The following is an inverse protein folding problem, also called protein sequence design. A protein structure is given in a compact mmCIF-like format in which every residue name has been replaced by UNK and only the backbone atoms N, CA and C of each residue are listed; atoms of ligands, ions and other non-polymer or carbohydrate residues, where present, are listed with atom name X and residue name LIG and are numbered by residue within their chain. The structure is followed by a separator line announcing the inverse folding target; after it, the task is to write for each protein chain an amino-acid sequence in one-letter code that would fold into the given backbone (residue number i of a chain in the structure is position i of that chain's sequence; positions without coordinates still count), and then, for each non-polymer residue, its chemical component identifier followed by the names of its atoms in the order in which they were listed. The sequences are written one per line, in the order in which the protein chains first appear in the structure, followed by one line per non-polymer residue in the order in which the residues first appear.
data_IF_543833391499
#
_entry.id   IF_543833391499
#
_cell.length_a   1.000
_cell.length_b   1.000
_cell.length_c   1.000
_cell.angle_alpha   90.00
_cell.angle_beta   90.00
_cell.angle_gamma   90.00
#
_symmetry.space_group_name_H-M   'P 1'
#
loop_
_entity.id
_entity.type
_entity.pdbx_description
1 polymer ?
#
# COMPACT_ATOMS: atom_id res chain seq x y z
N UNK A 1 15.71 6.90 -18.84
CA UNK A 1 15.20 5.85 -18.53
C UNK A 1 15.56 4.65 -17.94
N UNK A 2 15.23 4.89 -17.00
CA UNK A 2 15.60 4.31 -15.32
C UNK A 2 15.00 3.13 -15.12
N UNK A 3 14.99 1.99 -14.79
CA UNK A 3 13.72 0.75 -14.80
C UNK A 3 13.38 1.46 -13.65
N UNK A 4 11.88 1.73 -13.56
CA UNK A 4 10.83 1.44 -12.90
C UNK A 4 11.01 1.95 -10.98
N UNK A 5 11.04 3.30 -10.96
CA UNK A 5 10.44 4.49 -9.41
C UNK A 5 9.33 3.88 -8.89
N UNK A 6 8.49 3.46 -9.71
CA UNK A 6 7.10 3.31 -9.32
C UNK A 6 7.30 1.78 -8.46
N UNK A 7 7.79 0.75 -9.06
CA UNK A 7 7.82 -1.02 -8.59
C UNK A 7 8.10 -0.73 -6.68
N UNK A 8 9.11 0.40 -7.13
CA UNK A 8 10.37 0.56 -5.80
C UNK A 8 9.31 1.27 -4.50
N UNK A 9 8.06 1.89 -5.00
CA UNK A 9 7.09 2.64 -4.45
C UNK A 9 6.18 1.53 -3.62
N UNK A 10 5.92 0.47 -4.61
CA UNK A 10 5.14 -0.49 -3.98
C UNK A 10 6.02 -0.97 -2.64
N UNK A 11 6.98 -1.49 -3.06
CA UNK A 11 8.14 -2.05 -1.57
C UNK A 11 7.89 -0.94 -0.49
N UNK A 12 7.96 0.21 -0.83
CA UNK A 12 8.00 1.49 0.30
C UNK A 12 6.66 1.06 1.02
N UNK A 13 5.76 0.72 0.69
CA UNK A 13 4.31 0.65 0.82
C UNK A 13 3.96 -0.51 1.25
N UNK A 14 4.65 -2.22 0.78
CA UNK A 14 4.31 -2.81 1.40
C UNK A 14 5.44 -2.86 2.74
N UNK A 15 6.27 -2.45 3.27
CA UNK A 15 7.77 -1.86 4.34
C UNK A 15 6.44 -1.67 5.43
N UNK A 16 5.66 -0.24 4.93
CA UNK A 16 4.72 0.32 5.79
C UNK A 16 3.67 -0.41 6.30
N UNK A 17 2.87 -1.26 5.30
CA UNK A 17 1.80 -2.17 5.63
C UNK A 17 2.35 -3.29 6.87
N UNK A 18 3.36 -3.69 6.66
CA UNK A 18 4.12 -4.42 7.67
C UNK A 18 4.97 -4.47 8.93
N UNK A 19 4.98 -2.84 8.95
CA UNK A 19 5.90 -2.78 9.90
C UNK A 19 5.20 -1.78 10.91
N UNK A 20 3.83 -0.84 10.22
CA UNK A 20 3.68 0.54 10.82
C UNK A 20 2.01 0.39 11.48
N UNK A 21 2.34 0.55 12.42
CA UNK A 21 0.49 1.31 12.91
C UNK A 21 -0.65 2.17 12.60
N UNK A 22 -1.18 2.30 11.89
CA UNK A 22 -1.72 3.51 10.76
C UNK A 22 -3.23 3.61 11.38
N UNK A 23 -3.73 5.19 11.28
CA UNK A 23 -5.04 5.32 11.53
C UNK A 23 -5.57 5.56 10.17
N UNK A 24 -6.55 5.02 10.17
CA UNK A 24 -7.70 4.40 8.77
C UNK A 24 -8.00 6.54 8.59
N UNK A 25 -7.84 7.07 9.50
CA UNK A 25 -8.55 8.50 9.33
C UNK A 25 -7.53 9.62 8.84
N UNK A 26 -5.86 9.42 9.46
CA UNK A 26 -5.34 9.52 8.78
C UNK A 26 -4.59 9.56 7.28
N UNK A 27 -4.44 8.01 6.90
CA UNK A 27 -4.00 7.80 5.85
C UNK A 27 -4.75 8.47 4.36
N UNK A 28 -5.94 8.34 4.75
CA UNK A 28 -6.80 8.50 4.12
C UNK A 28 -7.06 9.94 3.84
N UNK A 29 -7.08 10.98 4.83
CA UNK A 29 -6.50 12.54 4.93
C UNK A 29 -5.16 12.51 4.59
N UNK A 30 -4.09 12.14 4.42
CA UNK A 30 -3.34 12.22 3.44
C UNK A 30 -3.11 11.66 2.10
N UNK A 31 -3.43 10.66 1.67
CA UNK A 31 -3.83 10.50 0.38
C UNK A 31 -4.80 11.62 -0.43
N UNK A 32 -6.04 11.58 0.25
CA UNK A 32 -6.81 13.02 -0.77
C UNK A 32 -6.02 13.96 -0.45
N UNK A 33 -5.81 14.74 0.42
CA UNK A 33 -4.56 15.70 0.29
C UNK A 33 -3.40 15.94 -0.75
N UNK A 34 -2.77 15.14 -0.82
CA UNK A 34 -2.03 14.54 -1.85
C UNK A 34 -2.77 14.43 -3.26
N UNK A 35 -3.83 13.64 -3.58
CA UNK A 35 -4.58 13.48 -4.85
C UNK A 35 -5.25 15.16 -5.06
N UNK A 36 -5.81 15.72 -4.40
CA UNK A 36 -6.12 17.06 -4.71
C UNK A 36 -4.52 17.99 -4.97
N UNK A 37 -3.26 18.11 -4.23
CA UNK A 37 -2.32 18.01 -4.88
C UNK A 37 -1.93 18.08 -6.50
N UNK A 38 -2.19 17.12 -7.03
CA UNK A 38 -1.47 16.71 -8.20
C UNK A 38 -2.78 16.80 -9.10
N UNK A 39 -4.16 17.14 -8.45
CA UNK A 39 -4.86 17.58 -9.14
C UNK A 39 -5.48 16.54 -9.88
N UNK A 40 -5.63 15.03 -9.05
CA UNK A 40 -6.69 13.85 -9.25
C UNK A 40 -7.66 13.95 -8.60
N UNK A 41 -8.79 12.69 -9.09
CA UNK A 41 -9.63 12.68 -8.37
C UNK A 41 -9.53 11.62 -7.17
N UNK A 42 -10.54 11.49 -6.32
CA UNK A 42 -10.37 11.33 -5.11
C UNK A 42 -10.24 9.69 -5.58
N UNK A 43 -9.35 9.08 -5.36
CA UNK A 43 -8.67 7.60 -4.87
C UNK A 43 -9.77 6.65 -4.11
N UNK A 44 -10.34 5.61 -4.96
CA UNK A 44 -11.12 4.74 -3.63
C UNK A 44 -10.15 3.24 -3.94
N UNK A 45 -9.27 3.11 -4.81
CA UNK A 45 -8.82 1.57 -4.66
C UNK A 45 -7.05 2.40 -5.29
N UNK A 46 -6.06 1.14 -4.58
CA UNK A 46 -4.43 1.44 -5.49
C UNK A 46 -4.82 0.03 -6.76
N UNK A 47 -4.18 0.76 -8.07
CA UNK A 47 -4.09 -0.17 -9.13
C UNK A 47 -2.94 -0.54 -9.79
N UNK A 48 -2.18 -1.71 -9.48
CA UNK A 48 -1.08 -2.64 -9.71
C UNK A 48 -0.84 -2.86 -10.72
N UNK A 49 -0.45 -1.90 -11.75
CA UNK A 49 -0.29 -1.96 -13.70
C UNK A 49 0.33 -3.98 -13.74
N UNK A 50 0.30 -4.31 -14.62
CA UNK A 50 0.12 -5.61 -14.87
C UNK A 50 1.82 -5.94 -15.19
N UNK A 51 1.86 -4.77 -15.51
CA UNK A 51 3.49 -4.83 -16.26
C UNK A 51 4.63 -4.70 -15.24
N UNK A 52 4.29 -4.69 -14.11
CA UNK A 52 5.20 -4.92 -12.93
C UNK A 52 5.37 -5.73 -12.40
N UNK A 53 6.33 -6.08 -11.61
CA UNK A 53 6.87 -7.53 -10.66
C UNK A 53 8.45 -7.95 -10.73
N UNK A 54 8.91 -7.31 -12.07
CA UNK A 54 10.40 -7.98 -12.15
C UNK A 54 11.21 -6.93 -11.10
N UNK A 55 10.98 -5.87 -10.63
CA UNK A 55 11.49 -4.83 -10.04
C UNK A 55 11.40 -5.19 -8.86
N UNK A 56 10.30 -4.83 -8.49
CA UNK A 56 9.42 -5.04 -7.04
C UNK A 56 9.87 -6.15 -6.67
N UNK A 57 10.05 -7.32 -7.53
CA UNK A 57 10.07 -8.96 -6.51
C UNK A 57 11.73 -9.30 -6.26
N UNK A 58 12.50 -8.31 -7.09
CA UNK A 58 14.03 -8.58 -7.00
C UNK A 58 14.77 -7.76 -5.73
N UNK A 59 13.77 -6.37 -5.55
CA UNK A 59 13.96 -5.56 -4.16
C UNK A 59 13.10 -6.19 -2.96
N UNK A 60 11.69 -6.35 -3.15
CA UNK A 60 11.62 -7.27 -2.15
C UNK A 60 12.23 -8.36 -1.28
N UNK A 61 12.68 -9.80 -2.32
CA UNK A 61 13.93 -10.64 -1.40
C UNK A 61 14.69 -10.06 -0.46
N UNK A 62 15.33 -9.14 -0.84
CA UNK A 62 16.39 -8.09 -0.18
C UNK A 62 15.89 -7.54 1.60
N UNK A 63 14.61 -7.79 1.96
CA UNK A 63 14.12 -7.15 2.82
C UNK A 63 13.04 -8.19 3.58
N UNK A 64 13.87 -8.24 4.73
CA UNK A 64 13.09 -9.78 5.86
C UNK A 64 11.51 -9.48 5.63
N UNK A 65 10.97 -8.29 6.29
CA UNK A 65 9.23 -8.07 6.32
C UNK A 65 8.73 -8.12 4.81
N UNK A 66 9.43 -8.09 4.21
CA UNK A 66 8.76 -8.36 2.83
C UNK A 66 8.44 -10.15 2.54
N UNK A 67 9.07 -11.09 3.01
CA UNK A 67 9.13 -12.16 2.24
C UNK A 67 8.07 -12.83 2.17
N UNK A 68 6.71 -12.51 3.35
CA UNK A 68 5.09 -12.83 2.71
C UNK A 68 4.92 -12.53 1.55
N UNK A 69 5.55 -11.06 1.10
CA UNK A 69 4.82 -10.12 0.05
C UNK A 69 6.05 -10.48 -1.32
N UNK A 70 6.21 -10.79 -1.38
CA UNK A 70 7.44 -11.08 -2.51
C UNK A 70 7.14 -11.13 -3.60
N UNK A 71 6.29 -11.82 -4.15
CA UNK A 71 5.42 -12.10 -5.38
C UNK A 71 4.57 -10.76 -5.18
N UNK A 72 4.14 -9.99 -6.97
CA UNK A 72 3.50 -8.25 -7.34
C UNK A 72 2.05 -8.85 -6.60
N UNK A 73 1.50 -10.30 -6.68
CA UNK A 73 0.29 -11.15 -6.23
C UNK A 73 -0.04 -10.91 -4.92
N UNK A 74 0.73 -11.38 -4.22
CA UNK A 74 0.97 -11.70 -2.82
C UNK A 74 1.14 -9.71 -2.18
N UNK A 75 2.11 -8.94 -2.93
CA UNK A 75 1.77 -7.48 -2.57
C UNK A 75 0.46 -6.77 -3.12
N UNK A 76 0.17 -7.52 -3.85
CA UNK A 76 -1.26 -6.38 -4.68
C UNK A 76 -2.52 -6.93 -3.31
N UNK A 77 -2.48 -7.99 -2.66
CA UNK A 77 -3.30 -8.48 -2.00
C UNK A 77 -3.03 -8.02 -0.68
N UNK A 78 -2.22 -7.58 0.09
CA UNK A 78 -1.95 -6.62 1.11
C UNK A 78 -2.14 -5.15 0.93
N UNK A 79 -1.92 -5.06 -0.16
CA UNK A 79 -2.79 -3.41 -0.93
C UNK A 79 -4.31 -3.08 -0.20
N UNK A 80 -4.63 -4.30 -1.24
CA UNK A 80 -6.32 -4.40 -1.19
C UNK A 80 -6.93 -4.56 0.35
N UNK A 81 -6.22 -5.17 1.43
CA UNK A 81 -6.27 -5.39 2.86
C UNK A 81 -6.08 -3.90 3.42
N UNK A 82 -4.87 -3.19 2.54
CA UNK A 82 -4.35 -1.69 3.43
C UNK A 82 -4.89 -0.74 3.22
N UNK A 83 -4.49 -0.83 1.91
CA UNK A 83 -4.74 0.65 1.63
C UNK A 83 -6.36 1.03 0.97
N UNK A 84 -7.06 -0.41 -0.26
CA UNK A 84 -8.45 0.25 -0.26
C UNK A 84 -9.53 -0.08 0.61
N UNK A 85 -8.87 -0.84 1.76
CA UNK A 85 -9.90 -0.71 2.80
C UNK A 85 -10.15 0.49 3.53
N UNK A 86 -9.21 1.01 3.87
CA UNK A 86 -9.39 2.34 4.94
C UNK A 86 -9.45 3.11 3.43
N UNK A 87 -9.96 3.81 2.22
CA UNK A 87 -10.48 4.04 1.30
C UNK A 87 -11.79 3.95 1.41
N UNK A 88 -12.31 2.24 1.19
CA UNK A 88 -13.69 2.81 1.27
C UNK A 88 -14.48 2.50 2.88
N UNK A 89 -13.62 2.77 4.16
CA UNK A 89 -14.08 2.35 5.19
C UNK A 89 -15.07 3.90 5.32
N UNK A 90 -16.38 3.41 6.07
CA UNK A 90 -17.63 4.68 6.19
C UNK A 90 -17.23 5.70 6.79
N UNK A 91 -15.76 6.68 7.34
CA UNK A 91 -15.48 7.72 8.17
C UNK A 91 -14.81 6.92 9.38
N UNK A 92 -15.36 5.70 9.83
CA UNK A 92 -14.80 4.97 10.77
C UNK A 92 -13.43 5.16 10.93
N UNK A 93 -13.31 5.28 12.43
CA UNK A 93 -11.55 5.43 13.24
C UNK A 93 -11.24 4.17 13.56
N UNK A 94 -10.44 4.14 12.52
CA UNK A 94 -9.26 2.10 12.38
C UNK A 94 -8.27 2.40 12.52
N UNK A 95 -7.52 1.09 12.78
CA UNK A 95 -6.25 1.19 13.60
C UNK A 95 -5.87 0.21 13.06
N UNK A 96 -4.82 0.01 11.69
CA UNK A 96 -4.39 -0.89 11.03
C UNK A 96 -2.67 -1.74 12.48
N UNK A 97 -3.60 -3.05 12.36
CA UNK A 97 -2.15 -3.68 12.78
C UNK A 97 -1.50 -4.46 12.14
N UNK A 98 -0.25 -4.28 11.91
CA UNK A 98 0.90 -4.59 11.26
C UNK A 98 1.40 -6.43 11.19
N UNK A 99 1.13 -6.80 12.18
CA UNK A 99 1.17 -7.96 12.81
C UNK A 99 -0.01 -9.10 12.22
N UNK A 100 -1.18 -8.53 12.51
CA UNK A 100 -2.31 -9.31 11.95
C UNK A 100 -2.54 -9.20 10.53
N UNK A 101 -2.25 -7.81 10.14
CA UNK A 101 -2.40 -7.26 8.51
C UNK A 101 -3.43 -6.71 8.38
N UNK A 102 -4.26 -6.79 9.26
CA UNK A 102 -5.95 -6.34 8.96
C UNK A 102 -5.75 -4.98 9.91
N UNK A 103 -7.51 -4.71 9.73
CA UNK A 103 -8.03 -2.87 10.43
C UNK A 103 -8.63 -3.66 11.96
N UNK A 104 -8.68 -2.56 12.42
CA UNK A 104 -9.75 -2.83 13.82
C UNK A 104 -10.39 -1.73 13.17
N UNK A 105 -12.11 -2.03 12.82
CA UNK A 105 -13.24 -0.44 13.16
C UNK A 105 -13.68 -0.23 13.76
#
# INVERSE_FOLDING_TARGET
TGPSSRERDLVDLVIMASTQHVEAKALRSAINAEARRRGLGQPTRLIVPGAWGRVYEREARKIPVCVRHVSIESAQRLMTSFIDAALQADHADGHWDPEALNWTF
#
